data_IF_642366138568
#
_entry.id   IF_642366138568
#
_cell.length_a   1.000
_cell.length_b   1.000
_cell.length_c   1.000
_cell.angle_alpha   90.00
_cell.angle_beta   90.00
_cell.angle_gamma   90.00
#
_symmetry.space_group_name_H-M   'P 1'
#
loop_
_entity.id
_entity.type
_entity.pdbx_description
1 polymer ?
#
# COMPACT_ATOMS: atom_id res chain seq x y z
N UNK A 1 6.17 -2.49 17.21
CA UNK A 1 6.65 -2.09 15.85
C UNK A 1 7.43 -1.38 15.43
N UNK A 2 8.57 -1.21 14.37
CA UNK A 2 9.10 -0.02 14.07
C UNK A 2 9.34 -0.46 12.37
N UNK A 3 8.67 0.65 11.74
CA UNK A 3 9.28 0.38 10.36
C UNK A 3 11.07 0.59 10.19
N UNK A 4 11.87 0.32 8.96
CA UNK A 4 12.73 0.62 9.19
C UNK A 4 13.21 1.28 8.47
N UNK A 5 12.43 1.99 7.59
CA UNK A 5 12.79 3.53 6.73
C UNK A 5 11.52 4.12 7.17
N UNK A 6 11.62 5.24 6.43
CA UNK A 6 10.41 6.50 6.45
C UNK A 6 9.31 6.02 5.91
N UNK A 7 7.94 6.74 5.84
CA UNK A 7 6.62 5.70 4.53
C UNK A 7 6.67 6.23 3.33
N UNK A 8 7.66 7.64 3.06
CA UNK A 8 7.74 8.72 1.75
C UNK A 8 9.20 7.17 0.96
N UNK A 9 10.15 6.78 2.09
CA UNK A 9 10.95 5.87 1.15
C UNK A 9 10.41 4.81 0.75
N UNK A 10 9.80 4.35 1.66
CA UNK A 10 8.87 2.44 1.61
C UNK A 10 8.37 2.93 0.14
N UNK A 11 7.34 4.00 -0.36
CA UNK A 11 6.68 4.11 -1.03
C UNK A 11 7.60 4.66 -2.30
N UNK A 12 8.55 5.47 -1.98
CA UNK A 12 9.64 5.02 -3.25
C UNK A 12 10.17 4.28 -3.63
N UNK A 13 10.15 3.11 -2.77
CA UNK A 13 10.91 1.62 -2.79
C UNK A 13 9.78 0.78 -3.92
N UNK A 14 8.53 0.79 -3.40
CA UNK A 14 7.43 0.00 -3.98
C UNK A 14 7.57 0.84 -5.39
N UNK A 15 7.04 2.05 -5.67
CA UNK A 15 7.47 3.12 -7.19
C UNK A 15 8.18 2.61 -8.06
N UNK A 16 9.68 1.54 -7.26
CA UNK A 16 10.79 1.48 -8.08
C UNK A 16 10.08 -0.22 -8.31
N UNK A 17 9.68 -0.94 -8.15
CA UNK A 17 9.21 -1.95 -7.94
C UNK A 17 7.99 -2.31 -9.06
N UNK A 18 7.31 -1.34 -9.08
CA UNK A 18 5.98 -1.27 -10.15
C UNK A 18 6.18 -0.99 -11.63
N UNK A 19 7.71 -0.05 -10.83
CA UNK A 19 7.94 0.07 -13.00
C UNK A 19 8.55 -0.91 -13.30
N UNK A 20 9.02 -1.39 -12.80
CA UNK A 20 10.21 -2.45 -12.93
C UNK A 20 8.98 -4.11 -13.47
N UNK A 21 7.99 -4.11 -12.68
CA UNK A 21 7.03 -5.48 -12.90
C UNK A 21 5.98 -5.17 -14.21
N UNK A 22 5.70 -3.69 -14.43
CA UNK A 22 5.07 -3.84 -15.93
C UNK A 22 6.08 -3.92 -16.89
N UNK A 23 7.43 -4.08 -16.69
CA UNK A 23 7.97 -4.57 -17.85
C UNK A 23 8.26 -5.95 -18.36
N UNK A 24 8.26 -6.89 -16.81
CA UNK A 24 8.97 -8.15 -15.86
C UNK A 24 7.93 -8.98 -15.98
N UNK A 25 7.20 -8.27 -14.61
CA UNK A 25 6.18 -9.10 -14.45
C UNK A 25 4.74 -8.45 -14.17
N UNK A 26 3.85 -8.20 -15.53
CA UNK A 26 2.96 -7.45 -15.57
C UNK A 26 1.55 -8.45 -14.83
N UNK A 27 1.72 -9.22 -14.25
CA UNK A 27 0.60 -10.10 -13.48
C UNK A 27 1.18 -9.92 -11.68
N UNK A 28 2.22 -9.10 -11.21
CA UNK A 28 3.07 -9.57 -10.09
C UNK A 28 1.75 -8.46 -9.54
N UNK A 29 1.18 -8.18 -8.61
CA UNK A 29 0.41 -7.62 -7.81
C UNK A 29 1.16 -6.78 -6.72
N UNK A 30 1.22 -5.14 -6.69
CA UNK A 30 2.65 -4.68 -6.05
C UNK A 30 1.84 -4.37 -4.73
N UNK A 31 1.05 -3.82 -4.40
CA UNK A 31 0.14 -3.64 -3.34
C UNK A 31 -0.97 -4.56 -2.83
N UNK A 32 -1.13 -4.82 -1.53
CA UNK A 32 -1.68 -5.45 -0.87
C UNK A 32 -1.99 -4.49 0.72
N UNK A 33 -3.52 -5.02 1.14
CA UNK A 33 -4.16 -4.13 2.02
C UNK A 33 -4.53 -5.20 2.84
N UNK A 34 -3.45 -5.43 4.04
CA UNK A 34 -3.29 -6.18 5.22
C UNK A 34 -4.57 -5.94 6.41
N UNK A 35 -5.60 -6.41 6.12
CA UNK A 35 -6.78 -5.43 6.72
C UNK A 35 -7.00 -6.22 7.79
N UNK A 36 -6.74 -7.40 7.96
CA UNK A 36 -6.57 -8.44 9.14
C UNK A 36 -5.51 -8.06 10.37
N UNK A 37 -5.02 -7.30 10.03
CA UNK A 37 -3.84 -6.39 11.09
C UNK A 37 -4.65 -5.38 12.19
N UNK A 38 -5.60 -4.95 11.11
CA UNK A 38 -6.70 -3.65 12.16
C UNK A 38 -7.52 -4.70 13.35
N UNK A 39 -8.21 -6.09 12.63
CA UNK A 39 -8.72 -6.82 13.72
C UNK A 39 -8.23 -7.62 14.53
N UNK A 40 -6.88 -8.11 14.44
CA UNK A 40 -5.62 -8.64 15.40
C UNK A 40 -5.40 -7.30 16.35
N UNK A 41 -5.49 -6.36 15.93
CA UNK A 41 -5.28 -4.89 17.02
C UNK A 41 -6.41 -4.72 17.86
N UNK A 42 -8.26 -5.77 17.69
CA UNK A 42 -8.97 -5.03 18.41
C UNK A 42 -9.82 -4.35 17.45
N UNK A 43 -10.07 -3.69 16.57
CA UNK A 43 -10.66 -3.53 15.17
C UNK A 43 -12.37 -4.07 15.28
N UNK A 44 -13.04 -3.42 15.68
CA UNK A 44 -14.78 -4.02 15.02
C UNK A 44 -14.49 -4.19 13.23
N UNK A 45 -15.74 -4.80 12.42
CA UNK A 45 -15.76 -5.30 11.17
C UNK A 45 -15.72 -3.62 10.46
N UNK A 46 -16.47 -2.86 11.20
CA UNK A 46 -16.86 -1.55 10.29
C UNK A 46 -15.44 -0.24 10.79
N UNK A 47 -14.70 -0.70 12.05
CA UNK A 47 -13.09 0.13 12.02
C UNK A 47 -12.28 -0.78 10.82
N UNK A 48 -12.20 -1.92 10.68
CA UNK A 48 -11.38 -2.79 9.85
C UNK A 48 -11.62 -2.26 8.20
N UNK A 49 -13.01 -2.42 8.27
CA UNK A 49 -12.98 -1.80 6.65
C UNK A 49 -12.92 -0.36 6.41
N UNK A 50 -13.19 0.69 7.72
CA UNK A 50 -12.95 1.62 7.57
C UNK A 50 -10.98 2.20 7.61
N UNK A 51 -10.38 1.39 8.16
CA UNK A 51 -8.98 1.76 7.69
C UNK A 51 -8.84 1.28 6.80
N UNK A 52 -8.97 -0.20 5.98
CA UNK A 52 -8.71 -0.68 5.10
C UNK A 52 -8.86 0.18 3.71
N UNK A 53 -10.10 0.52 3.68
CA UNK A 53 -10.13 1.63 2.63
C UNK A 53 -9.57 3.22 2.71
N UNK A 54 -9.13 3.56 4.17
CA UNK A 54 -8.14 4.33 4.10
C UNK A 54 -7.23 4.20 4.04
N UNK A 55 -6.40 3.63 4.59
CA UNK A 55 -5.01 2.59 3.56
C UNK A 55 -5.08 2.91 1.88
N UNK A 56 -5.90 2.03 1.37
CA UNK A 56 -6.11 1.97 0.19
C UNK A 56 -5.83 3.16 -0.87
N UNK A 57 -6.46 4.35 0.21
CA UNK A 57 -6.64 5.61 -0.74
C UNK A 57 -5.23 6.22 -0.16
N UNK A 58 -5.02 6.31 1.10
CA UNK A 58 -3.59 6.91 0.93
C UNK A 58 -2.46 6.67 0.36
N UNK A 59 -2.48 4.78 -0.44
CA UNK A 59 -1.63 4.20 -1.21
C UNK A 59 -1.70 4.76 -2.72
N UNK A 60 -2.66 4.70 -3.22
CA UNK A 60 -3.66 5.38 -4.30
C UNK A 60 -2.74 6.89 -4.68
N UNK A 61 -3.12 7.71 -3.15
CA UNK A 61 -2.51 9.10 -3.28
C UNK A 61 -1.15 8.96 -3.52
N UNK A 62 -0.17 8.31 -2.67
CA UNK A 62 1.14 8.10 -2.42
C UNK A 62 1.82 8.06 -4.15
N UNK A 63 1.09 7.37 -4.31
CA UNK A 63 1.36 6.94 -5.93
C UNK A 63 0.94 7.37 -6.97
N UNK A 64 0.01 8.72 -6.96
CA UNK A 64 -0.24 9.65 -8.16
C UNK A 64 0.64 10.60 -7.55
N UNK A 65 1.18 11.02 -6.60
CA UNK A 65 2.02 12.19 -5.89
C UNK A 65 3.80 11.63 -7.10
N UNK A 66 3.91 10.45 -7.28
CA UNK A 66 4.71 9.78 -7.73
C UNK A 66 4.70 9.08 -9.58
N UNK A 67 3.53 10.00 -9.86
CA UNK A 67 3.61 10.10 -11.71
C UNK A 67 3.03 8.53 -12.06
N UNK A 68 2.80 7.66 -10.90
CA UNK A 68 1.74 6.99 -11.09
C UNK A 68 0.15 7.11 -11.99
N UNK A 69 0.09 6.51 -13.21
CA UNK A 69 -1.23 6.18 -14.08
C UNK A 69 -1.60 4.74 -13.94
N UNK A 70 -3.05 4.59 -13.12
CA UNK A 70 -3.60 3.48 -13.25
C UNK A 70 -4.09 2.66 -14.83
#
# INVERSE_FOLDING_TARGET
GALPLSLEQLYDETAGIYTWSIGEAPQFQVFDIRAEVYQHAGASAAQELGFAMATGAEYLRAMIRRNFSA
#
